data_IF_638885088968
#
_entry.id   IF_638885088968
#
_cell.length_a   1.000
_cell.length_b   1.000
_cell.length_c   1.000
_cell.angle_alpha   90.00
_cell.angle_beta   90.00
_cell.angle_gamma   90.00
#
_symmetry.space_group_name_H-M   'P 1'
#
loop_
_entity.id
_entity.type
_entity.pdbx_description
1 polymer ?
#
# COMPACT_ATOMS: atom_id res chain seq x y z
N UNK A 1 18.05 -13.57 -9.52
CA UNK A 1 16.99 -12.70 -10.61
C UNK A 1 16.73 -11.68 -9.95
N UNK A 2 16.54 -10.35 -10.31
CA UNK A 2 15.64 -9.34 -10.33
C UNK A 2 14.34 -9.55 -10.07
N UNK A 3 14.08 -8.99 -9.01
CA UNK A 3 11.97 -8.80 -8.88
C UNK A 3 11.36 -8.08 -9.29
N UNK A 4 10.84 -8.67 -11.12
CA UNK A 4 9.94 -7.38 -11.88
C UNK A 4 8.72 -6.96 -11.42
N UNK A 5 9.01 -5.46 -11.50
CA UNK A 5 8.00 -5.01 -11.07
C UNK A 5 6.61 -4.47 -12.26
N UNK A 6 5.37 -5.17 -12.46
CA UNK A 6 4.54 -4.48 -13.45
C UNK A 6 4.19 -2.98 -13.42
N UNK A 7 5.09 -2.24 -14.60
CA UNK A 7 5.21 -0.67 -14.51
C UNK A 7 3.80 -0.70 -15.21
N UNK A 8 3.03 -1.50 -16.42
CA UNK A 8 2.00 -1.15 -16.85
C UNK A 8 0.33 -1.04 -16.29
N UNK A 9 0.57 -1.87 -14.97
CA UNK A 9 -0.76 -2.12 -13.75
C UNK A 9 0.10 -0.96 -13.04
N UNK A 10 1.46 -0.63 -12.41
CA UNK A 10 1.65 0.49 -11.82
C UNK A 10 1.24 1.90 -12.33
N UNK A 11 1.32 2.37 -13.76
CA UNK A 11 1.01 3.33 -14.23
C UNK A 11 -0.85 3.15 -13.84
N UNK A 12 -1.37 2.40 -14.31
CA UNK A 12 -3.13 2.61 -14.67
C UNK A 12 -3.39 2.54 -13.01
N UNK A 13 -3.07 2.26 -12.16
CA UNK A 13 -3.74 1.81 -10.80
C UNK A 13 -3.30 3.39 -10.28
N UNK A 14 -2.03 3.78 -10.21
CA UNK A 14 -1.65 4.94 -9.99
C UNK A 14 -2.47 6.42 -10.28
N UNK A 15 -2.75 6.22 -12.02
CA UNK A 15 -3.44 7.78 -12.37
C UNK A 15 -4.85 7.54 -12.23
N UNK A 16 -5.48 6.01 -11.49
CA UNK A 16 -6.61 5.98 -10.99
C UNK A 16 -6.69 6.73 -9.88
N UNK A 17 -5.71 6.47 -8.71
CA UNK A 17 -5.66 7.14 -7.42
C UNK A 17 -5.74 8.65 -7.66
N UNK A 18 -4.77 9.43 -8.42
CA UNK A 18 -4.82 10.46 -9.27
C UNK A 18 -6.19 11.23 -9.35
N UNK A 19 -6.94 10.16 -10.20
CA UNK A 19 -8.01 10.46 -11.03
C UNK A 19 -8.91 10.62 -10.05
N UNK A 20 -9.09 9.79 -9.09
CA UNK A 20 -10.49 9.93 -7.92
C UNK A 20 -9.85 10.71 -7.01
N UNK A 21 -9.06 10.93 -6.64
CA UNK A 21 -8.47 11.98 -6.06
C UNK A 21 -8.53 13.85 -6.46
N UNK A 22 -8.24 13.83 -7.39
CA UNK A 22 -8.53 14.94 -8.27
C UNK A 22 -10.22 15.35 -8.96
N UNK A 23 -10.94 14.13 -8.60
CA UNK A 23 -12.57 14.47 -8.52
C UNK A 23 -12.64 15.46 -7.09
N UNK A 24 -11.93 14.75 -5.94
CA UNK A 24 -12.52 15.55 -4.93
C UNK A 24 -13.78 15.36 -4.12
N UNK A 25 -14.07 14.10 -4.34
CA UNK A 25 -15.45 13.90 -4.07
C UNK A 25 -15.15 12.73 -2.40
N UNK A 26 -16.06 13.39 -1.31
CA UNK A 26 -15.99 12.59 -0.18
C UNK A 26 -14.70 12.88 1.24
N UNK A 27 -13.98 12.12 1.16
CA UNK A 27 -12.67 12.02 1.90
C UNK A 27 -11.64 12.43 0.70
N UNK A 28 -11.42 12.70 -0.34
CA UNK A 28 -10.55 12.92 -1.06
C UNK A 28 -11.13 14.67 -1.36
N UNK A 29 -12.07 15.07 -1.37
CA UNK A 29 -11.85 16.37 -1.40
C UNK A 29 -11.00 17.17 -0.38
N UNK A 30 -10.50 16.88 0.70
CA UNK A 30 -10.72 16.85 2.05
C UNK A 30 -8.80 17.66 2.08
N UNK A 31 -7.93 16.28 1.39
CA UNK A 31 -7.08 15.97 1.96
C UNK A 31 -5.94 16.58 0.62
N UNK A 32 -4.80 17.66 1.45
CA UNK A 32 -3.41 17.58 0.53
C UNK A 32 -2.83 17.03 0.13
N UNK A 33 -2.10 15.97 0.81
CA UNK A 33 -1.49 15.22 0.57
C UNK A 33 -1.81 13.39 1.49
N UNK A 34 -1.48 12.58 0.22
CA UNK A 34 -1.68 10.90 0.91
C UNK A 34 -0.63 10.51 1.78
N UNK A 35 -0.71 9.75 3.32
CA UNK A 35 0.52 9.02 3.68
C UNK A 35 0.28 7.87 3.77
N UNK A 36 1.47 6.86 3.37
CA UNK A 36 0.69 5.45 3.92
C UNK A 36 2.27 4.96 4.00
N UNK A 37 2.23 4.11 5.40
CA UNK A 37 3.75 3.69 6.29
C UNK A 37 3.21 2.45 6.71
N UNK A 38 3.96 1.19 5.80
CA UNK A 38 3.83 0.21 6.17
C UNK A 38 5.26 -0.37 7.11
N UNK A 39 5.26 -0.59 8.26
CA UNK A 39 6.04 -1.11 9.32
C UNK A 39 6.54 -2.56 9.01
N UNK A 40 7.27 -3.08 10.46
CA UNK A 40 7.69 -5.01 10.31
C UNK A 40 6.21 -5.34 10.80
N UNK A 41 5.48 -5.84 10.53
CA UNK A 41 4.49 -6.58 10.85
C UNK A 41 3.99 -8.66 10.61
N UNK A 42 4.35 -9.38 11.35
CA UNK A 42 3.88 -10.61 10.61
C UNK A 42 2.24 -11.06 11.13
N UNK A 43 1.64 -10.17 11.99
CA UNK A 43 0.72 -10.57 12.85
C UNK A 43 -0.42 -9.61 11.89
N UNK A 44 0.13 -8.73 11.45
CA UNK A 44 -1.21 -7.75 10.74
C UNK A 44 -1.22 -8.30 9.58
N UNK A 45 -2.47 -9.54 9.02
CA UNK A 45 -2.72 -9.72 8.11
C UNK A 45 -3.32 -9.33 6.85
N UNK A 46 -3.91 -8.34 7.39
CA UNK A 46 -4.74 -7.11 6.66
C UNK A 46 -5.04 -5.50 7.08
N UNK A 47 -3.90 -4.70 6.01
CA UNK A 47 -4.15 -3.22 6.32
C UNK A 47 -4.32 -2.60 4.81
N UNK A 48 -4.66 -1.48 4.95
CA UNK A 48 -5.14 -1.14 3.58
C UNK A 48 -3.74 -0.23 3.15
N UNK A 49 -2.05 -0.06 4.18
CA UNK A 49 -1.65 0.28 3.86
C UNK A 49 -0.90 -1.08 2.36
N UNK A 50 -1.14 -2.00 3.23
CA UNK A 50 -0.16 -3.15 2.68
C UNK A 50 -0.83 -3.43 1.66
N UNK A 51 -2.19 -3.42 1.25
CA UNK A 51 -3.39 -3.58 0.06
C UNK A 51 -2.95 -2.60 -0.74
N UNK A 52 -2.62 -1.88 -0.69
CA UNK A 52 -2.12 -0.37 -1.41
C UNK A 52 -0.71 -0.54 -2.25
N UNK A 53 0.27 -1.23 -1.26
CA UNK A 53 1.59 -1.37 -1.81
C UNK A 53 1.17 -2.78 -2.73
N UNK A 54 0.48 -3.87 -2.50
CA UNK A 54 0.40 -4.63 -3.29
C UNK A 54 -0.63 -4.76 -4.32
N UNK A 55 -1.49 -3.70 -4.48
CA UNK A 55 -2.58 -3.01 -5.67
C UNK A 55 -1.23 -2.34 -6.69
N UNK A 56 -0.05 -1.68 -6.09
CA UNK A 56 0.41 -0.63 -6.91
C UNK A 56 1.38 -1.59 -7.40
N UNK A 57 2.07 -2.21 -6.48
CA UNK A 57 3.74 -2.83 -7.24
C UNK A 57 3.68 -4.64 -7.39
N UNK A 58 2.47 -5.25 -6.86
CA UNK A 58 2.26 -6.61 -6.92
C UNK A 58 2.97 -6.98 -5.62
N UNK A 59 3.70 -6.14 -4.47
CA UNK A 59 4.36 -7.08 -2.88
C UNK A 59 4.42 -6.18 -2.14
N UNK A 60 4.16 -6.65 -1.04
CA UNK A 60 4.54 -6.22 0.59
C UNK A 60 6.14 -5.35 0.61
N UNK A 61 5.95 -4.40 0.76
CA UNK A 61 7.38 -3.42 1.43
C UNK A 61 7.45 -2.58 2.49
N UNK A 62 7.35 -3.82 3.38
CA UNK A 62 7.85 -3.37 4.78
C UNK A 62 9.07 -2.25 5.14
N UNK A 63 8.56 -1.67 6.25
CA UNK A 63 9.69 -0.09 6.36
C UNK A 63 9.96 0.43 5.38
N UNK A 64 8.43 0.94 4.88
CA UNK A 64 8.44 1.96 3.81
C UNK A 64 7.67 3.01 3.83
N UNK A 65 7.79 4.23 3.75
CA UNK A 65 6.78 5.36 3.62
C UNK A 65 6.15 5.61 2.46
N UNK A 66 5.45 5.75 2.11
CA UNK A 66 4.84 6.48 0.62
C UNK A 66 4.26 7.83 1.09
N UNK A 67 4.17 9.32 0.44
CA UNK A 67 3.78 9.89 0.22
C UNK A 67 3.51 10.33 -1.47
N UNK A 68 2.00 10.69 -1.38
CA UNK A 68 1.90 11.35 -2.34
C UNK A 68 1.03 12.72 -2.27
N UNK A 69 1.82 13.47 -2.95
CA UNK A 69 1.44 15.18 -3.23
C UNK A 69 1.39 15.46 -4.58
N UNK A 70 -0.12 16.73 -4.73
CA UNK A 70 -0.14 16.75 -5.80
C UNK A 70 0.74 16.62 -6.77
N UNK A 71 1.87 17.70 -6.94
CA UNK A 71 2.89 17.81 -8.22
C UNK A 71 4.39 16.73 -7.20
N UNK A 72 4.58 15.91 -6.27
CA UNK A 72 5.55 14.53 -6.24
C UNK A 72 5.26 13.66 -6.15
N UNK A 73 5.99 12.50 -5.93
CA UNK A 73 5.16 11.27 -5.14
C UNK A 73 6.76 11.11 -4.31
N UNK A 74 6.86 10.81 -3.51
CA UNK A 74 8.11 10.24 -2.01
C UNK A 74 8.07 8.67 -2.29
N UNK A 75 8.56 7.85 -2.17
CA UNK A 75 9.18 6.70 -1.41
C UNK A 75 10.45 6.72 -0.92
N UNK A 76 10.32 5.78 0.70
CA UNK A 76 11.28 5.98 1.64
C UNK A 76 11.39 4.41 1.56
N UNK A 77 12.22 4.08 1.55
CA UNK A 77 12.47 2.28 1.68
C UNK A 77 13.78 2.32 2.15
N UNK A 78 14.80 0.62 2.45
CA UNK A 78 15.52 0.10 2.53
C UNK A 78 16.58 0.51 0.60
N UNK A 79 17.20 0.29 0.71
CA UNK A 79 18.85 0.49 -0.71
C UNK A 79 18.31 -0.69 -2.13
N UNK A 80 18.01 -1.84 -0.70
CA UNK A 80 17.50 -2.97 -1.71
C UNK A 80 16.21 -2.65 -2.47
N UNK A 81 14.43 -1.97 -1.52
CA UNK A 81 13.79 -1.88 -2.29
C UNK A 81 13.55 -0.41 -2.98
N UNK A 82 14.29 0.32 -2.59
CA UNK A 82 14.73 1.61 -3.72
C UNK A 82 15.13 0.96 -5.04
N UNK A 83 16.02 0.18 -5.32
CA UNK A 83 16.56 -0.38 -6.49
C UNK A 83 15.35 -1.04 -7.07
N UNK A 84 14.26 -1.87 -6.34
CA UNK A 84 13.12 -2.38 -7.07
C UNK A 84 12.26 -1.34 -7.39
N UNK A 85 12.21 -0.11 -6.97
CA UNK A 85 11.20 0.90 -7.04
C UNK A 85 11.59 1.94 -8.13
N UNK A 86 12.91 1.60 -8.64
CA UNK A 86 13.24 2.50 -9.91
C UNK A 86 13.12 2.21 -10.83
N UNK A 87 12.64 0.94 -11.29
CA UNK A 87 11.44 0.58 -12.56
C UNK A 87 10.26 1.38 -12.71
N UNK A 88 9.61 2.17 -11.74
CA UNK A 88 8.71 3.09 -11.59
C UNK A 88 9.28 4.38 -11.84
N UNK A 89 10.24 4.91 -11.18
CA UNK A 89 10.17 6.22 -11.21
C UNK A 89 11.11 6.48 -12.42
N UNK A 90 11.51 6.21 -13.27
CA UNK A 90 11.97 6.31 -14.71
C UNK A 90 11.06 6.82 -15.92
N UNK A 91 10.96 7.89 -15.43
CA UNK A 91 9.50 8.09 -16.35
C UNK A 91 9.71 8.58 -18.03
N UNK A 92 11.39 8.52 -18.50
CA UNK A 92 11.62 9.33 -19.71
C UNK A 92 11.18 8.11 -20.62
N UNK A 93 10.36 8.28 -21.15
CA UNK A 93 9.94 7.96 -22.89
C UNK A 93 8.75 6.96 -22.42
N UNK A 94 7.91 7.09 -21.49
CA UNK A 94 6.71 6.19 -21.26
C UNK A 94 5.29 7.04 -20.78
N UNK A 95 4.83 7.11 -22.08
CA UNK A 95 3.23 7.54 -22.15
C UNK A 95 2.85 7.39 -21.24
N UNK A 96 3.02 6.24 -20.57
CA UNK A 96 1.91 6.13 -19.51
C UNK A 96 2.19 6.98 -18.07
N UNK A 97 2.88 7.35 -18.36
CA UNK A 97 3.29 8.30 -17.09
C UNK A 97 2.71 9.40 -17.13
N UNK A 98 2.54 9.84 -18.64
CA UNK A 98 1.84 11.23 -18.42
C UNK A 98 0.92 11.91 -17.62
N UNK A 99 0.76 12.79 -17.07
CA UNK A 99 0.43 13.85 -16.15
C UNK A 99 0.21 13.31 -14.69
N UNK A 100 0.95 12.24 -14.52
CA UNK A 100 1.55 11.62 -13.25
C UNK A 100 2.52 12.39 -12.52
N UNK A 101 2.69 12.50 -11.22
CA UNK A 101 3.61 13.52 -10.60
C UNK A 101 5.16 12.72 -10.54
N UNK A 102 6.06 13.19 -10.46
CA UNK A 102 7.53 12.18 -10.44
C UNK A 102 7.20 11.78 -9.58
N UNK A 103 7.91 10.96 -9.48
CA UNK A 103 8.24 9.91 -8.23
C UNK A 103 10.21 10.09 -7.85
N UNK A 104 10.03 10.48 -6.51
CA UNK A 104 11.57 10.80 -6.18
C UNK A 104 11.69 9.56 -4.79
N UNK A 105 12.90 9.17 -4.93
CA UNK A 105 13.41 7.78 -4.41
C UNK A 105 14.73 8.15 -3.01
N UNK A 106 13.74 8.07 -1.69
CA UNK A 106 14.94 8.15 -0.74
C UNK A 106 15.40 6.83 -0.28
N UNK A 107 16.82 6.92 -0.09
CA UNK A 107 17.42 5.65 1.62
C UNK A 107 16.96 6.05 2.40
N UNK A 108 16.13 4.38 2.65
CA UNK A 108 16.27 4.70 4.45
C UNK A 108 17.82 4.03 5.10
N UNK A 109 18.41 4.78 5.73
CA UNK A 109 19.79 4.38 6.43
C UNK A 109 19.31 3.51 7.54
N UNK A 110 20.19 2.25 7.62
CA UNK A 110 19.64 1.87 8.98
C UNK A 110 20.29 1.80 10.31
N UNK A 111 22.03 2.20 10.14
CA UNK A 111 22.51 2.61 11.14
C UNK A 111 22.56 4.36 11.70
N UNK A 112 21.94 4.88 10.69
CA UNK A 112 21.58 6.62 10.80
C UNK A 112 20.52 7.12 11.00
N UNK A 113 20.43 8.32 11.81
CA UNK A 113 19.22 8.99 11.41
C UNK A 113 18.43 9.08 10.32
N UNK A 114 16.99 8.71 10.32
CA UNK A 114 16.67 9.32 8.92
C UNK A 114 15.74 10.46 9.15
N UNK A 115 16.20 11.18 10.24
CA UNK A 115 15.39 12.75 10.18
C UNK A 115 15.29 13.58 8.86
N UNK A 116 16.50 13.77 8.47
CA UNK A 116 16.52 14.46 7.20
C UNK A 116 15.67 14.43 6.14
N UNK A 117 15.39 13.00 5.96
CA UNK A 117 14.44 12.10 5.07
C UNK A 117 13.07 12.53 5.14
N UNK A 118 12.78 12.17 6.80
CA UNK A 118 11.45 12.80 7.29
C UNK A 118 11.11 13.98 6.86
N UNK A 119 12.34 15.25 7.19
CA UNK A 119 12.04 16.68 6.68
C UNK A 119 11.58 16.55 5.42
N UNK A 120 12.06 16.63 4.40
CA UNK A 120 11.87 16.22 3.21
C UNK A 120 11.00 15.56 2.62
N UNK A 121 9.90 14.75 3.37
CA UNK A 121 8.76 14.42 3.32
C UNK A 121 7.32 15.33 4.27
N UNK A 122 8.09 15.94 4.91
CA UNK A 122 7.14 17.00 5.81
C UNK A 122 6.75 18.36 4.52
N UNK A 123 8.35 18.87 4.12
CA UNK A 123 8.67 19.73 3.43
C UNK A 123 7.39 19.85 2.01
N UNK A 124 7.48 18.25 1.63
CA UNK A 124 6.53 17.85 0.76
C UNK A 124 5.11 18.03 0.78
N UNK A 125 4.65 17.58 1.95
CA UNK A 125 3.25 17.75 2.41
C UNK A 125 3.01 19.00 2.27
N UNK A 126 3.37 19.59 3.23
CA UNK A 126 3.57 21.15 3.30
C UNK A 126 3.62 21.93 2.07
N UNK A 127 3.90 21.65 1.00
CA UNK A 127 3.87 22.23 -0.47
C UNK A 127 3.27 21.54 -1.27
N UNK A 128 2.21 20.40 -0.89
CA UNK A 128 0.84 20.10 -1.47
C UNK A 128 -0.30 20.71 -1.26
N UNK A 129 -0.88 21.34 -2.19
CA UNK A 129 -2.15 21.66 -1.92
C UNK A 129 -2.19 23.24 -0.71
N UNK A 130 -3.10 22.80 0.15
CA UNK A 130 -3.05 23.96 0.77
C UNK A 130 -1.98 23.36 2.16
N UNK A 131 -1.58 21.87 2.24
CA UNK A 131 -0.58 21.66 3.24
C UNK A 131 -0.80 21.22 4.63
N UNK A 132 -2.19 21.73 5.20
CA UNK A 132 -2.78 20.97 6.50
C UNK A 132 -3.40 20.11 6.77
N UNK A 133 -4.09 19.49 5.70
CA UNK A 133 -4.71 17.86 5.67
C UNK A 133 -4.28 16.84 5.24
N UNK A 134 -3.83 15.52 5.72
CA UNK A 134 -3.19 14.70 5.37
C UNK A 134 -4.04 13.47 5.12
N UNK A 135 -4.43 12.94 3.88
CA UNK A 135 -5.01 11.20 4.25
C UNK A 135 -4.48 10.36 4.46
N UNK A 136 -4.83 9.09 5.48
CA UNK A 136 -4.32 8.51 6.11
C UNK A 136 -4.75 7.37 6.67
N UNK A 137 -4.47 5.80 6.88
CA UNK A 137 -5.53 4.84 7.10
C UNK A 137 -5.55 4.72 8.66
N UNK A 138 -6.57 5.49 9.15
CA UNK A 138 -6.32 5.61 10.75
C UNK A 138 -5.99 4.34 11.51
N UNK A 139 -6.52 3.15 10.78
CA UNK A 139 -6.53 1.63 11.40
C UNK A 139 -5.23 0.79 11.56
N UNK A 140 -4.53 1.21 10.88
CA UNK A 140 -2.89 0.36 10.43
C UNK A 140 -1.81 1.46 11.18
N UNK A 141 -1.58 0.63 12.61
CA UNK A 141 -0.68 1.20 13.25
C UNK A 141 0.38 -0.25 13.12
N UNK A 142 1.35 0.30 13.04
CA UNK A 142 2.56 -0.95 12.46
C UNK A 142 3.64 -0.44 13.59
N UNK A 143 4.08 -1.62 14.34
CA UNK A 143 5.26 -1.13 15.27
C UNK A 143 6.62 -1.20 14.45
N UNK A 144 7.76 -1.07 15.98
CA UNK A 144 8.81 -0.63 15.83
C UNK A 144 9.15 0.47 15.22
N UNK A 145 10.57 0.72 15.99
CA UNK A 145 11.16 2.13 16.14
C UNK A 145 11.19 3.03 15.14
N UNK A 146 11.36 2.40 14.00
CA UNK A 146 11.97 3.24 12.50
C UNK A 146 10.07 3.69 12.47
N UNK A 147 8.78 3.02 12.47
CA UNK A 147 7.50 3.28 12.45
C UNK A 147 6.87 4.57 13.26
N UNK A 148 7.50 4.08 14.85
CA UNK A 148 7.79 4.99 16.08
C UNK A 148 8.29 6.47 15.75
N UNK A 149 9.63 6.84 15.45
CA UNK A 149 10.01 7.51 14.47
C UNK A 149 9.84 8.30 13.72
N UNK A 150 9.07 7.74 12.72
CA UNK A 150 8.44 8.90 11.88
C UNK A 150 7.09 9.26 12.15
N UNK A 151 6.47 8.31 12.96
CA UNK A 151 5.06 8.70 13.52
C UNK A 151 4.90 10.04 14.31
N UNK A 152 6.08 9.80 15.58
CA UNK A 152 6.19 11.17 16.00
C UNK A 152 6.59 12.59 15.47
N UNK A 153 7.02 12.23 14.51
CA UNK A 153 7.89 13.49 13.72
C UNK A 153 6.06 14.12 12.92
N UNK A 154 5.34 13.05 12.32
CA UNK A 154 4.36 13.68 11.42
C UNK A 154 3.30 14.03 12.53
N UNK A 155 3.24 13.59 13.73
CA UNK A 155 2.67 14.04 14.42
C UNK A 155 2.49 15.35 15.28
N UNK A 156 3.97 15.65 15.62
CA UNK A 156 4.91 16.81 15.73
C UNK A 156 4.49 18.13 14.39
N UNK A 157 4.26 17.93 13.52
CA UNK A 157 3.75 18.47 12.28
C UNK A 157 2.67 19.21 12.40
N UNK A 158 1.66 18.78 13.41
CA UNK A 158 -0.22 19.53 13.46
C UNK A 158 -1.11 19.27 12.84
N UNK A 159 -0.25 18.38 11.68
CA UNK A 159 -1.34 18.41 10.18
C UNK A 159 -2.47 17.73 11.02
N UNK A 160 -4.20 17.78 10.43
CA UNK A 160 -5.44 17.08 10.51
C UNK A 160 -5.25 16.07 9.34
N UNK A 161 -5.57 14.81 10.23
CA UNK A 161 -5.28 13.95 9.57
C UNK A 161 -7.08 12.65 9.42
N UNK A 162 -7.64 12.80 7.88
CA UNK A 162 -8.60 11.98 7.28
C UNK A 162 -8.44 10.78 7.22
N UNK A 163 -9.24 9.39 7.48
CA UNK A 163 -9.22 8.57 7.05
C UNK A 163 -9.75 8.73 5.83
N UNK A 164 -8.70 7.85 4.90
CA UNK A 164 -9.12 7.77 3.64
C UNK A 164 -9.68 6.39 3.00
N UNK A 165 -9.45 5.46 4.00
CA UNK A 165 -10.00 4.05 3.98
C UNK A 165 -11.14 3.68 2.84
N UNK A 166 -11.90 4.89 3.03
CA UNK A 166 -12.68 3.91 2.30
C UNK A 166 -12.92 4.58 0.89
N UNK A 167 -12.78 5.70 0.59
CA UNK A 167 -12.60 6.04 -1.06
C UNK A 167 -11.24 5.50 -1.71
N UNK A 168 -10.13 4.55 -0.80
CA UNK A 168 -9.19 4.10 -1.32
C UNK A 168 -9.64 2.76 -2.05
N UNK A 169 -10.26 2.12 -1.08
CA UNK A 169 -11.05 1.31 -1.04
C UNK A 169 -12.37 0.90 -2.23
N UNK A 170 -12.62 1.85 -2.20
CA UNK A 170 -13.64 2.23 -3.61
C UNK A 170 -12.73 2.17 -4.66
N UNK A 171 -11.46 2.27 -4.70
CA UNK A 171 -10.89 3.24 -6.24
C UNK A 171 -10.25 1.90 -6.14
N UNK A 172 -9.93 1.14 -5.42
CA UNK A 172 -9.12 -0.62 -5.63
C UNK A 172 -10.36 -1.44 -5.69
N UNK A 173 -11.90 -1.07 -5.82
CA UNK A 173 -12.71 -1.87 -5.66
C UNK A 173 -12.68 -3.10 -7.14
N UNK A 174 -13.11 -2.05 -8.51
CA UNK A 174 -13.03 -2.85 -9.40
C UNK A 174 -11.91 -3.12 -10.00
N UNK A 175 -11.25 -5.00 -10.17
CA UNK A 175 -10.46 -5.78 -10.51
C UNK A 175 -10.30 -5.69 -11.91
N UNK A 176 -8.69 -5.86 -12.02
CA UNK A 176 -8.13 -5.91 -13.92
C UNK A 176 -8.47 -7.52 -13.82
N UNK A 177 -8.15 -7.95 -14.83
CA UNK A 177 -8.39 -9.42 -15.78
C UNK A 177 -7.19 -10.06 -15.22
N UNK A 178 -6.17 -9.59 -15.15
CA UNK A 178 -4.90 -10.36 -13.93
C UNK A 178 -5.70 -10.13 -12.72
N UNK A 179 -5.92 -9.97 -11.62
CA UNK A 179 -6.63 -9.52 -10.46
C UNK A 179 -7.83 -10.90 -10.27
N UNK A 180 -8.24 -10.88 -11.15
CA UNK A 180 -9.99 -11.38 -11.70
C UNK A 180 -9.40 -13.39 -11.90
N UNK A 181 -8.51 -13.42 -12.92
CA UNK A 181 -7.80 -14.70 -12.49
C UNK A 181 -6.78 -15.07 -11.33
N UNK A 182 -6.66 -14.18 -10.58
CA UNK A 182 -5.50 -15.10 -9.30
C UNK A 182 -7.28 -14.88 -8.71
N UNK A 183 -8.16 -14.10 -8.47
CA UNK A 183 -8.90 -14.77 -7.73
C UNK A 183 -9.45 -15.59 -7.89
N UNK A 184 -9.92 -16.00 -9.33
CA UNK A 184 -10.70 -17.17 -10.05
C UNK A 184 -9.55 -18.34 -9.41
N UNK A 185 -8.42 -18.09 -9.79
CA UNK A 185 -7.63 -19.07 -9.74
C UNK A 185 -7.53 -20.00 -7.85
N UNK A 186 -7.73 -19.14 -6.71
CA UNK A 186 -7.39 -19.01 -5.35
C UNK A 186 -9.40 -19.62 -5.30
N UNK A 187 -10.37 -19.06 -5.85
CA UNK A 187 -11.40 -19.59 -5.47
C UNK A 187 -11.50 -21.31 -6.05
N UNK A 188 -11.05 -21.35 -6.91
CA UNK A 188 -10.94 -23.02 -7.89
C UNK A 188 -10.04 -24.05 -6.60
N UNK A 189 -8.84 -23.32 -6.14
CA UNK A 189 -7.97 -24.34 -4.82
C UNK A 189 -9.03 -24.26 -3.50
N UNK A 190 -9.85 -23.10 -2.94
CA UNK A 190 -10.64 -23.19 -1.78
C UNK A 190 -11.72 -24.55 -2.20
N UNK A 191 -12.31 -24.53 -3.48
CA UNK A 191 -13.30 -25.54 -3.45
C UNK A 191 -12.89 -27.01 -3.68
N UNK A 192 -11.70 -26.89 -4.05
CA UNK A 192 -10.53 -28.24 -4.54
C UNK A 192 -10.66 -28.72 -2.93
N UNK A 193 -10.25 -27.96 -1.59
CA UNK A 193 -9.57 -27.86 -0.42
C UNK A 193 -10.89 -28.50 0.23
N UNK A 194 -11.74 -27.89 -0.28
CA UNK A 194 -13.20 -28.31 0.72
C UNK A 194 -13.57 -29.45 0.19
N UNK A 195 -14.24 -29.92 -1.27
CA UNK A 195 -14.82 -30.92 -1.54
C UNK A 195 -13.96 -32.28 -1.83
N UNK A 196 -12.44 -32.41 -2.10
CA UNK A 196 -11.26 -33.33 -1.83
C UNK A 196 -11.34 -33.89 -0.66
N UNK A 197 -11.01 -32.75 0.27
CA UNK A 197 -10.17 -33.02 1.30
C UNK A 197 -11.24 -32.86 2.50
N UNK A 198 -11.61 -31.85 3.09
CA UNK A 198 -12.67 -31.09 4.04
C UNK A 198 -14.42 -32.15 4.59
N UNK A 199 -14.68 -32.16 3.19
CA UNK A 199 -15.94 -32.76 2.94
C UNK A 199 -16.04 -34.23 3.30
N UNK A 200 -14.79 -35.24 2.43
CA UNK A 200 -14.44 -36.43 2.83
C UNK A 200 -14.29 -36.66 4.27
N UNK A 201 -13.19 -35.46 5.02
CA UNK A 201 -12.77 -36.00 6.18
C UNK A 201 -14.07 -35.87 7.10
N UNK A 202 -14.96 -35.15 6.94
CA UNK A 202 -16.03 -35.04 7.80
C UNK A 202 -17.19 -36.37 7.45
N UNK A 203 -17.17 -36.61 6.38
CA UNK A 203 -17.60 -38.01 6.43
C UNK A 203 -17.40 -38.73 7.53
N UNK A 204 -15.84 -39.25 7.08
CA UNK A 204 -15.05 -40.25 7.83
C UNK A 204 -15.57 -39.85 9.37
N UNK A 205 -15.11 -39.16 9.94
CA UNK A 205 -15.24 -38.26 11.07
C UNK A 205 -17.03 -38.98 11.75
N UNK A 206 -18.37 -38.89 10.92
CA UNK A 206 -18.88 -38.78 10.94
C UNK A 206 -19.42 -40.42 11.38
N UNK A 207 -18.82 -41.54 9.83
CA UNK A 207 -19.06 -42.82 9.92
C UNK A 207 -18.36 -43.46 10.80
N UNK A 208 -16.95 -43.10 11.55
CA UNK A 208 -16.48 -43.62 12.75
C UNK A 208 -17.11 -42.95 14.23
N UNK A 209 -17.91 -41.90 13.98
CA UNK A 209 -18.49 -41.92 15.27
C UNK A 209 -17.12 -40.98 16.12
N UNK A 210 -16.68 -40.64 15.61
CA UNK A 210 -15.35 -40.06 15.90
C UNK A 210 -15.07 -38.24 17.15
N UNK A 211 -14.75 -38.16 17.73
CA UNK A 211 -14.65 -36.85 18.70
C UNK A 211 -13.61 -36.32 18.10
N UNK A 212 -13.77 -34.98 16.99
CA UNK A 212 -12.82 -34.34 16.86
C UNK A 212 -13.53 -33.27 17.30
N UNK A 213 -12.19 -32.13 17.80
CA UNK A 213 -12.63 -30.74 17.74
C UNK A 213 -12.74 -29.57 16.69
N UNK A 214 -13.62 -28.81 16.69
CA UNK A 214 -13.43 -27.79 15.40
C UNK A 214 -12.23 -27.03 15.64
N UNK A 215 -11.03 -27.19 16.93
CA UNK A 215 -9.65 -26.15 16.33
C UNK A 215 -8.57 -27.60 16.65
#
# INVERSE_FOLDING_TARGET
MAVNLDKEAYYRRIKRLYANWKKGEDEFGKVDAMVVSVGVDEEIVYAKSTALQTWLFGYELTDTIMVFCESKILFLASKKKVEFLKQVAVTKGNENANGLPPVSLLVREKNESNKANFEKMLEAIRASREGKMVGVFIKDKFPGEYMKSWNDMITAEGLERVDISAVVAYTMAVKEDGELALMRKAAGITSEVFSKFFKERVMEIVDADEKVRHQ
#
